data_IF_123695678764
#
_entry.id   IF_123695678764
#
_cell.length_a   1.000
_cell.length_b   1.000
_cell.length_c   1.000
_cell.angle_alpha   90.00
_cell.angle_beta   90.00
_cell.angle_gamma   90.00
#
_symmetry.space_group_name_H-M   'P 1'
#
loop_
_entity.id
_entity.type
_entity.pdbx_description
1 polymer ?
#
# COMPACT_ATOMS: atom_id res chain seq x y z
N UNK A 1 1.96 -16.20 -10.00
CA UNK A 1 3.21 -15.46 -9.58
C UNK A 1 3.04 -13.80 -9.11
N UNK A 2 2.83 -13.63 -7.72
CA UNK A 2 2.71 -12.65 -7.00
C UNK A 2 3.54 -11.07 -7.16
N UNK A 3 4.89 -11.63 -8.09
CA UNK A 3 5.92 -10.70 -8.25
C UNK A 3 4.99 -9.58 -9.71
N UNK A 4 3.77 -9.63 -9.69
CA UNK A 4 3.39 -8.84 -11.36
C UNK A 4 2.17 -8.02 -10.76
N UNK A 5 2.05 -7.08 -11.40
CA UNK A 5 0.76 -6.63 -11.39
C UNK A 5 -0.72 -7.32 -12.06
N UNK A 6 -0.04 -8.13 -12.96
CA UNK A 6 -1.41 -8.66 -13.88
C UNK A 6 -1.69 -9.47 -12.96
N UNK A 7 -1.76 -10.07 -11.73
CA UNK A 7 -2.29 -10.72 -10.85
C UNK A 7 -3.23 -10.59 -10.05
N UNK A 8 -3.40 -8.93 -9.98
CA UNK A 8 -4.51 -8.05 -9.90
C UNK A 8 -5.33 -7.29 -11.20
N UNK A 9 -4.53 -6.69 -12.27
CA UNK A 9 -5.72 -6.41 -13.25
C UNK A 9 -5.89 -7.25 -14.53
N UNK A 10 -5.21 -8.69 -14.85
CA UNK A 10 -4.66 -9.17 -15.63
C UNK A 10 -4.83 -11.30 -15.07
N UNK A 11 -5.77 -11.40 -14.03
CA UNK A 11 -5.36 -12.82 -13.46
C UNK A 11 -6.14 -13.86 -14.08
N UNK A 12 -5.35 -14.98 -13.57
CA UNK A 12 -5.66 -16.26 -14.49
C UNK A 12 -6.88 -16.57 -13.91
N UNK A 13 -7.85 -17.39 -14.65
CA UNK A 13 -9.24 -17.68 -14.45
C UNK A 13 -9.71 -18.35 -13.36
N UNK A 14 -8.88 -19.39 -12.41
CA UNK A 14 -9.22 -19.81 -11.10
C UNK A 14 -9.11 -18.88 -9.85
N UNK A 15 -8.48 -17.35 -10.38
CA UNK A 15 -8.17 -16.38 -9.38
C UNK A 15 -9.36 -15.61 -9.98
N UNK A 16 -10.25 -15.27 -10.81
CA UNK A 16 -11.60 -14.36 -11.02
C UNK A 16 -12.62 -14.96 -9.42
N UNK A 17 -13.08 -13.82 -9.38
CA UNK A 17 -13.79 -13.78 -8.02
C UNK A 17 -13.44 -13.82 -6.63
N UNK A 18 -12.14 -13.84 -7.24
CA UNK A 18 -10.89 -14.46 -5.31
C UNK A 18 -10.24 -13.28 -4.80
N UNK A 19 -9.97 -11.81 -5.43
CA UNK A 19 -9.30 -10.98 -5.08
C UNK A 19 -9.76 -9.66 -4.74
N UNK A 20 -9.03 -9.74 -3.27
CA UNK A 20 -9.89 -7.75 -3.00
C UNK A 20 -8.85 -6.96 -3.06
N UNK A 21 -9.48 -5.64 -3.49
CA UNK A 21 -8.70 -4.26 -4.13
C UNK A 21 -9.19 -3.55 -2.80
N UNK A 22 -8.10 -2.29 -2.61
CA UNK A 22 -8.23 -1.64 -1.81
C UNK A 22 -9.41 -0.69 -2.09
N UNK A 23 -10.01 0.06 -1.55
CA UNK A 23 -10.97 0.92 -1.43
C UNK A 23 -10.98 2.38 -1.76
N UNK A 24 -8.96 2.45 -1.59
CA UNK A 24 -8.52 3.78 -2.12
C UNK A 24 -8.55 3.89 -3.31
N UNK A 25 -9.08 4.90 -3.69
CA UNK A 25 -9.16 5.18 -5.18
C UNK A 25 -7.62 5.67 -5.80
N UNK A 26 -7.15 6.45 -4.88
CA UNK A 26 -6.02 7.01 -5.68
C UNK A 26 -4.44 5.92 -5.60
N UNK A 27 -4.55 4.97 -4.88
CA UNK A 27 -3.83 4.05 -4.76
C UNK A 27 -4.39 2.70 -5.99
N UNK A 28 -5.28 2.22 -6.30
CA UNK A 28 -5.68 1.40 -7.13
C UNK A 28 -5.43 2.25 -8.48
N UNK A 29 -5.74 3.55 -8.76
CA UNK A 29 -5.33 4.21 -9.81
C UNK A 29 -3.71 4.20 -10.20
N UNK A 30 -3.14 4.56 -9.36
CA UNK A 30 -1.53 4.60 -9.35
C UNK A 30 -0.82 3.24 -9.78
N UNK A 31 -1.69 1.95 -8.54
CA UNK A 31 -1.00 0.99 -9.32
C UNK A 31 -1.42 0.30 -10.98
N UNK A 32 -2.66 1.03 -11.51
CA UNK A 32 -3.13 0.97 -12.93
C UNK A 32 -2.44 1.43 -13.45
N UNK A 33 -1.95 2.81 -13.08
CA UNK A 33 -0.91 3.35 -13.89
C UNK A 33 0.42 2.83 -13.89
N UNK A 34 0.81 2.06 -12.68
CA UNK A 34 2.19 1.49 -12.71
C UNK A 34 2.03 0.35 -14.06
N UNK A 35 0.78 -0.48 -13.58
CA UNK A 35 0.96 -1.99 -14.60
C UNK A 35 0.59 -1.13 -16.37
N UNK A 36 0.29 -0.22 -16.56
CA UNK A 36 0.03 0.29 -17.83
C UNK A 36 1.24 0.80 -18.33
N UNK A 37 2.32 1.07 -17.54
CA UNK A 37 3.53 2.05 -17.43
C UNK A 37 3.77 3.72 -18.10
N UNK A 38 2.84 4.13 -17.49
CA UNK A 38 1.88 5.88 -17.72
C UNK A 38 2.11 6.32 -16.64
N UNK A 39 2.26 7.52 -16.67
CA UNK A 39 1.99 8.86 -15.77
C UNK A 39 0.64 8.61 -15.11
N UNK A 40 1.13 8.57 -13.49
CA UNK A 40 -0.25 9.16 -12.72
C UNK A 40 -0.63 10.67 -12.88
N UNK A 41 -1.74 10.84 -12.96
CA UNK A 41 -2.44 12.30 -13.38
C UNK A 41 -2.79 12.48 -14.57
N UNK A 42 -2.56 11.70 -15.48
CA UNK A 42 -2.63 11.92 -16.61
C UNK A 42 -3.60 12.66 -17.73
N UNK A 43 -3.58 13.33 -18.16
CA UNK A 43 -4.55 13.92 -19.09
C UNK A 43 -4.85 13.56 -20.60
N UNK A 44 -3.93 12.97 -21.24
CA UNK A 44 -4.03 12.47 -21.92
C UNK A 44 -5.41 11.06 -22.52
N UNK A 45 -5.91 11.28 -23.71
CA UNK A 45 -7.06 10.61 -23.87
C UNK A 45 -7.12 8.87 -24.33
N UNK A 46 -5.87 9.03 -24.50
CA UNK A 46 -5.64 7.38 -25.33
C UNK A 46 -5.01 6.34 -23.81
N UNK A 47 -4.25 7.35 -23.04
CA UNK A 47 -3.50 6.92 -21.79
C UNK A 47 -4.86 6.59 -20.12
N UNK A 48 -5.97 7.41 -20.81
CA UNK A 48 -7.14 7.46 -19.94
C UNK A 48 -8.30 6.49 -20.24
N UNK A 49 -8.26 6.57 -21.78
CA UNK A 49 -8.98 5.17 -22.31
C UNK A 49 -8.51 4.37 -21.67
N UNK A 50 -7.58 3.72 -21.82
CA UNK A 50 -6.40 2.63 -21.89
C UNK A 50 -6.72 2.35 -20.12
N UNK A 51 -6.85 3.25 -19.46
CA UNK A 51 -6.76 3.24 -17.92
C UNK A 51 -8.56 2.65 -17.43
N UNK A 52 -9.14 3.39 -17.94
CA UNK A 52 -10.42 2.66 -17.94
C UNK A 52 -11.05 1.29 -18.31
N UNK A 53 -10.42 1.15 -19.88
CA UNK A 53 -10.76 -0.32 -20.05
C UNK A 53 -9.99 -1.22 -19.21
N UNK A 54 -8.94 -0.84 -18.37
CA UNK A 54 -8.16 -2.09 -17.85
C UNK A 54 -8.81 -2.48 -16.41
N UNK A 55 -9.17 -1.06 -15.54
CA UNK A 55 -10.34 -1.17 -14.64
C UNK A 55 -11.77 -1.97 -14.62
N UNK A 56 -12.60 -1.75 -15.99
CA UNK A 56 -13.24 -2.24 -16.26
C UNK A 56 -13.25 -3.52 -16.30
N UNK A 57 -12.32 -4.51 -17.06
CA UNK A 57 -11.61 -5.93 -17.17
C UNK A 57 -11.35 -6.56 -16.00
N UNK A 58 -10.24 -5.63 -15.50
CA UNK A 58 -10.11 -6.02 -14.43
C UNK A 58 -10.93 -6.53 -13.32
N UNK A 59 -11.95 -5.14 -12.45
CA UNK A 59 -13.12 -5.22 -11.46
C UNK A 59 -14.13 -6.40 -12.10
N UNK A 60 -13.91 -7.15 -13.06
CA UNK A 60 -14.79 -8.21 -13.33
C UNK A 60 -14.39 -9.36 -12.45
N UNK A 61 -13.42 -9.48 -12.00
CA UNK A 61 -12.62 -10.14 -11.41
C UNK A 61 -12.01 -9.82 -9.71
N UNK A 62 -13.08 -9.06 -9.47
CA UNK A 62 -12.33 -9.04 -7.75
C UNK A 62 -13.77 -9.02 -7.24
N UNK A 63 -13.67 -9.48 -6.10
CA UNK A 63 -14.49 -10.06 -5.58
C UNK A 63 -14.69 -9.14 -4.37
N UNK A 64 -13.78 -8.28 -3.95
CA UNK A 64 -14.42 -7.03 -3.02
C UNK A 64 -13.46 -6.31 -3.24
N UNK A 65 -14.01 -4.86 -2.52
CA UNK A 65 -13.12 -3.56 -2.56
C UNK A 65 -13.23 -3.28 -0.92
N UNK A 66 -12.14 -3.05 -0.28
CA UNK A 66 -11.93 -3.02 0.94
C UNK A 66 -10.26 -2.71 1.17
N UNK A 67 -9.76 -2.02 1.81
CA UNK A 67 -8.65 -1.68 2.74
C UNK A 67 -8.42 -2.48 4.15
N UNK A 68 -9.64 -2.26 5.01
CA UNK A 68 -9.65 -2.05 6.83
C UNK A 68 -9.78 -3.87 6.70
N UNK A 69 -10.84 -4.57 5.84
CA UNK A 69 -10.74 -5.76 5.68
C UNK A 69 -9.56 -7.04 4.68
N UNK A 70 -9.02 -5.68 4.14
CA UNK A 70 -7.97 -6.94 3.41
C UNK A 70 -7.29 -7.98 4.51
N UNK A 71 -6.66 -7.54 5.36
CA UNK A 71 -6.02 -8.91 6.31
C UNK A 71 -7.58 -9.88 6.50
N UNK A 72 -8.60 -9.85 6.69
CA UNK A 72 -9.36 -10.45 7.49
C UNK A 72 -10.46 -11.18 6.51
N UNK A 73 -10.43 -10.77 5.07
CA UNK A 73 -10.31 -11.53 4.24
C UNK A 73 -9.56 -12.64 3.42
N UNK A 74 -8.33 -12.49 3.57
CA UNK A 74 -7.25 -13.01 2.91
C UNK A 74 -6.91 -14.18 4.20
N UNK A 75 -7.05 -13.94 5.44
CA UNK A 75 -6.99 -15.14 6.84
C UNK A 75 -7.93 -15.89 6.58
N UNK A 76 -9.19 -15.13 6.41
CA UNK A 76 -10.70 -16.07 6.05
C UNK A 76 -10.55 -17.20 4.73
N UNK A 77 -9.60 -17.04 4.04
CA UNK A 77 -9.62 -17.35 2.56
C UNK A 77 -10.67 -16.50 1.65
N UNK A 78 -11.43 -16.21 1.69
CA UNK A 78 -12.71 -15.30 1.14
C UNK A 78 -11.98 -14.79 0.11
N UNK A 79 -10.67 -14.15 0.36
CA UNK A 79 -9.94 -13.86 -1.38
C UNK A 79 -8.35 -14.63 -0.70
N UNK A 80 -7.89 -15.15 -2.12
CA UNK A 80 -6.96 -15.57 -2.61
C UNK A 80 -5.81 -14.80 -3.02
N UNK A 81 -5.98 -13.73 -3.24
CA UNK A 81 -5.40 -12.38 -3.31
C UNK A 81 -5.84 -11.51 -2.67
N UNK A 82 -4.87 -10.31 -2.61
CA UNK A 82 -5.24 -9.29 -2.15
C UNK A 82 -4.21 -8.17 -2.55
N UNK A 83 -4.55 -6.41 -2.61
CA UNK A 83 -3.96 -5.46 -2.38
C UNK A 83 -4.04 -5.27 -0.88
N UNK A 84 -2.63 -5.08 -0.43
CA UNK A 84 -2.73 -5.02 1.26
C UNK A 84 -1.74 -4.21 1.84
N UNK A 85 -2.08 -3.39 2.29
CA UNK A 85 -0.83 -2.63 3.36
C UNK A 85 -0.10 -3.44 3.60
N UNK A 86 1.56 -3.12 3.83
CA UNK A 86 2.61 -4.00 4.53
C UNK A 86 2.85 -4.64 6.23
N UNK A 87 2.22 -3.64 6.91
CA UNK A 87 1.54 -3.87 8.18
C UNK A 87 0.63 -5.02 8.43
N UNK A 88 -0.57 -4.65 7.39
CA UNK A 88 -1.81 -5.37 7.52
C UNK A 88 -1.27 -6.97 7.50
N UNK A 89 -0.62 -7.35 6.23
CA UNK A 89 0.06 -8.38 5.81
C UNK A 89 0.98 -8.94 7.02
N UNK A 90 2.07 -8.34 7.44
CA UNK A 90 3.09 -8.71 8.85
C UNK A 90 1.74 -9.27 9.80
N UNK A 91 0.44 -8.59 10.39
CA UNK A 91 0.04 -8.72 10.98
C UNK A 91 -1.04 -10.12 11.17
N UNK A 92 -1.67 -10.29 9.77
CA UNK A 92 -1.89 -11.62 9.50
C UNK A 92 -1.46 -12.81 9.41
N UNK A 93 0.06 -12.68 9.22
CA UNK A 93 1.22 -13.90 9.21
C UNK A 93 1.37 -14.16 10.89
N UNK A 94 1.49 -12.70 11.71
CA UNK A 94 1.56 -13.24 13.23
C UNK A 94 0.31 -13.98 13.45
N UNK A 95 -0.60 -13.79 13.04
CA UNK A 95 -2.18 -14.57 13.40
C UNK A 95 -1.74 -15.52 12.72
N UNK A 96 -1.19 -16.47 12.16
CA UNK A 96 -0.80 -17.60 11.67
C UNK A 96 -1.32 -17.95 10.46
N UNK A 97 -1.91 -16.43 9.52
CA UNK A 97 -2.43 -17.10 8.08
C UNK A 97 -1.12 -17.06 6.75
N UNK A 98 -1.42 -18.44 6.39
CA UNK A 98 -0.42 -19.07 5.49
C UNK A 98 -0.30 -17.76 4.08
N UNK A 99 0.25 -16.90 4.30
CA UNK A 99 -0.14 -15.71 2.62
C UNK A 99 1.60 -15.44 2.77
N UNK A 100 1.78 -15.02 1.48
CA UNK A 100 3.06 -14.61 0.75
C UNK A 100 2.53 -12.83 0.62
N UNK A 101 3.74 -11.78 0.57
CA UNK A 101 3.97 -11.20 0.18
C UNK A 101 4.82 -10.09 -0.66
N UNK A 102 4.52 -9.74 -1.77
CA UNK A 102 5.59 -9.42 -2.74
C UNK A 102 5.34 -7.88 -2.79
N UNK A 103 6.35 -7.17 -3.54
CA UNK A 103 6.72 -6.42 -4.34
C UNK A 103 6.49 -5.90 -6.08
N UNK A 104 5.76 -5.74 -6.29
CA UNK A 104 5.89 -6.24 -8.06
C UNK A 104 7.08 -5.53 -8.83
N UNK A 105 7.46 -6.15 -10.07
CA UNK A 105 8.29 -5.74 -10.89
C UNK A 105 8.14 -4.21 -11.76
N UNK A 106 6.47 -3.93 -11.39
CA UNK A 106 6.54 -2.88 -12.63
C UNK A 106 6.20 -1.62 -11.48
N UNK A 107 5.92 -2.27 -10.03
CA UNK A 107 6.34 -0.54 -9.03
C UNK A 107 5.10 -1.20 -8.03
N UNK A 108 5.37 -0.09 -6.80
CA UNK A 108 4.15 -0.51 -5.76
C UNK A 108 4.16 0.90 -5.40
N UNK A 109 2.91 1.24 -4.67
CA UNK A 109 2.58 2.01 -4.20
C UNK A 109 3.18 2.77 -3.14
N UNK A 110 4.07 3.51 -2.57
CA UNK A 110 4.50 3.88 -0.80
C UNK A 110 3.51 5.24 -0.69
N UNK A 111 4.01 5.53 0.92
CA UNK A 111 3.11 6.34 1.69
C UNK A 111 4.05 6.50 2.74
N UNK A 112 3.91 8.04 3.52
CA UNK A 112 4.50 8.39 4.51
C UNK A 112 3.88 9.25 5.66
N UNK A 113 3.06 8.61 6.63
CA UNK A 113 2.53 9.05 7.84
C UNK A 113 3.19 10.16 8.08
N UNK A 114 2.74 11.60 8.59
CA UNK A 114 3.45 12.55 9.08
C UNK A 114 2.73 12.97 10.36
N UNK A 115 3.62 13.02 11.60
CA UNK A 115 3.29 13.72 12.47
C UNK A 115 3.33 15.13 12.34
N UNK A 116 1.93 16.55 12.54
CA UNK A 116 1.79 17.46 12.42
C UNK A 116 1.68 18.00 13.27
N UNK A 117 2.24 19.37 13.84
CA UNK A 117 1.87 20.38 14.57
C UNK A 117 0.70 21.76 14.22
N UNK A 118 -0.03 21.70 14.28
CA UNK A 118 -1.49 23.08 14.44
C UNK A 118 -1.09 24.14 14.45
N UNK A 119 -1.37 25.16 13.65
CA UNK A 119 -0.68 26.44 13.97
C UNK A 119 -1.93 27.21 15.40
N UNK A 120 -2.94 26.47 15.80
CA UNK A 120 -3.43 27.28 16.99
C UNK A 120 -3.04 26.21 17.78
N UNK A 121 -2.39 25.19 18.16
CA UNK A 121 -1.92 24.21 18.99
C UNK A 121 -1.87 25.09 20.54
N UNK A 122 -2.62 24.79 21.61
CA UNK A 122 -2.91 25.40 22.91
C UNK A 122 -1.41 24.71 23.65
N UNK A 123 -1.00 23.22 23.10
CA UNK A 123 0.74 23.30 24.02
C UNK A 123 2.01 22.89 23.10
N UNK A 124 1.68 24.17 22.48
CA UNK A 124 2.89 23.96 21.21
C UNK A 124 4.21 23.58 21.87
N UNK A 125 4.58 23.80 22.90
CA UNK A 125 6.12 23.17 23.49
C UNK A 125 6.12 21.63 23.82
N UNK A 126 4.96 21.33 24.23
CA UNK A 126 4.72 19.64 24.82
C UNK A 126 4.77 19.19 23.57
N UNK A 127 3.87 19.52 22.38
CA UNK A 127 4.08 18.89 21.25
C UNK A 127 4.88 18.82 19.74
N UNK A 128 5.59 19.79 20.52
CA UNK A 128 7.67 19.43 20.04
C UNK A 128 8.16 19.15 20.89
N UNK A 129 7.48 18.78 22.50
CA UNK A 129 8.67 17.63 22.68
C UNK A 129 8.44 16.26 22.58
N UNK A 130 7.19 16.40 21.97
CA UNK A 130 6.36 14.78 21.82
C UNK A 130 6.81 14.73 20.37
N UNK A 131 6.75 15.25 19.58
CA UNK A 131 7.61 14.78 18.10
C UNK A 131 9.12 14.74 18.22
N UNK A 132 9.76 15.00 19.02
CA UNK A 132 11.46 14.91 19.34
C UNK A 132 11.37 13.77 19.70
N UNK A 133 10.61 13.38 20.79
CA UNK A 133 11.09 11.59 21.69
C UNK A 133 10.30 10.65 20.34
N UNK A 134 9.48 10.82 19.71
CA UNK A 134 8.78 10.16 18.41
C UNK A 134 9.95 10.17 17.43
N UNK A 135 10.88 10.71 17.46
CA UNK A 135 12.10 10.87 16.04
C UNK A 135 13.41 10.07 17.02
N UNK A 136 13.59 9.82 18.29
CA UNK A 136 14.39 9.20 18.36
C UNK A 136 14.05 7.41 18.22
N UNK A 137 15.13 6.93 17.40
CA UNK A 137 15.42 5.38 16.90
C UNK A 137 14.60 4.31 17.76
N UNK A 138 15.02 4.46 19.43
CA UNK A 138 14.36 3.58 20.50
C UNK A 138 12.88 3.66 20.88
N UNK A 139 12.15 5.03 20.89
CA UNK A 139 11.09 5.33 20.79
C UNK A 139 10.27 5.25 19.82
N UNK A 140 10.86 5.54 18.30
CA UNK A 140 9.42 5.27 17.18
C UNK A 140 9.88 3.40 17.11
N UNK A 141 10.85 2.54 17.04
CA UNK A 141 10.50 1.01 17.63
C UNK A 141 9.66 0.55 17.90
N UNK A 142 9.28 1.04 19.27
CA UNK A 142 8.09 0.41 19.85
C UNK A 142 6.93 0.76 18.79
N UNK A 143 6.70 1.79 18.36
CA UNK A 143 5.15 1.84 17.13
C UNK A 143 5.43 0.92 16.14
N UNK A 144 6.56 0.78 15.60
CA UNK A 144 6.76 0.20 14.68
C UNK A 144 6.79 -1.62 15.06
N UNK A 145 7.36 -1.96 16.29
CA UNK A 145 7.12 -3.15 16.41
C UNK A 145 5.81 -3.17 17.01
N UNK A 146 5.04 -2.55 17.35
CA UNK A 146 3.85 -2.89 17.60
C UNK A 146 2.42 -2.57 16.22
N UNK A 147 3.06 -1.92 15.56
CA UNK A 147 1.93 -1.14 14.35
C UNK A 147 2.43 -1.93 13.45
N UNK A 148 3.80 -2.85 12.89
CA UNK A 148 4.27 -3.53 12.19
C UNK A 148 4.51 -2.94 10.62
N UNK A 149 4.81 -1.56 10.55
CA UNK A 149 5.00 -1.02 9.72
C UNK A 149 6.03 -0.01 9.70
N UNK A 150 6.97 -0.12 8.60
CA UNK A 150 8.70 0.08 8.96
C UNK A 150 8.44 1.59 8.80
N UNK A 151 9.24 2.42 10.05
CA UNK A 151 9.65 3.19 10.70
C UNK A 151 10.36 4.37 9.21
N UNK A 152 9.97 5.65 9.61
CA UNK A 152 10.91 6.91 8.93
C UNK A 152 11.98 7.25 9.11
N UNK A 153 12.48 6.87 10.34
CA UNK A 153 13.63 7.27 11.03
C UNK A 153 15.11 6.19 11.09
N UNK A 154 16.11 6.88 10.80
CA UNK A 154 17.25 6.16 10.26
C UNK A 154 17.95 5.42 11.94
N UNK A 155 18.45 4.12 11.83
CA UNK A 155 18.92 3.53 13.10
C UNK A 155 17.80 2.90 14.09
N UNK A 156 16.04 2.78 13.66
CA UNK A 156 15.72 2.12 14.06
C UNK A 156 15.54 0.29 13.87
N UNK A 157 16.15 -0.24 13.20
CA UNK A 157 16.66 -0.93 12.79
C UNK A 157 17.14 -2.06 14.11
N UNK A 158 18.15 -1.71 15.10
CA UNK A 158 18.53 -2.25 15.79
C UNK A 158 17.70 -2.65 17.03
N UNK A 159 16.95 -1.61 17.34
CA UNK A 159 15.37 -1.62 18.13
C UNK A 159 14.09 -2.31 17.54
N UNK A 160 14.28 -3.12 16.45
CA UNK A 160 13.53 -3.98 15.85
C UNK A 160 13.28 -4.92 16.46
N UNK A 161 12.04 -5.97 16.61
CA UNK A 161 12.34 -7.39 16.82
C UNK A 161 12.67 -8.44 15.48
N UNK A 162 13.55 -9.13 15.80
CA UNK A 162 14.29 -9.93 14.79
C UNK A 162 13.40 -9.97 13.56
N UNK A 163 12.49 -10.27 14.18
CA UNK A 163 11.16 -11.62 13.10
C UNK A 163 10.90 -9.99 12.19
N UNK A 164 10.47 -9.14 12.28
CA UNK A 164 9.84 -8.12 12.50
C UNK A 164 10.90 -6.95 11.11
N UNK A 165 12.41 -7.03 11.33
CA UNK A 165 13.50 -7.00 10.57
C UNK A 165 13.35 -7.59 9.41
N UNK A 166 13.13 -8.55 9.43
CA UNK A 166 13.63 -9.68 8.41
C UNK A 166 12.64 -10.05 7.24
N UNK A 167 11.37 -9.54 7.82
CA UNK A 167 9.60 -9.94 7.14
C UNK A 167 10.06 -9.13 5.63
N UNK A 168 9.35 -9.76 4.86
CA UNK A 168 9.50 -8.77 2.88
C UNK A 168 8.36 -8.17 2.90
N UNK A 169 7.60 -7.89 3.76
CA UNK A 169 6.98 -6.45 4.60
C UNK A 169 7.83 -5.23 4.68
N UNK A 170 8.79 -5.64 5.23
CA UNK A 170 9.56 -4.34 5.28
C UNK A 170 10.85 -4.28 4.26
N UNK A 171 10.99 -5.77 4.00
CA UNK A 171 12.29 -5.86 2.76
C UNK A 171 11.66 -6.05 1.69
N UNK A 172 12.05 -5.08 0.56
CA UNK A 172 11.63 -5.40 -0.88
C UNK A 172 12.34 -6.21 -1.52
N UNK A 173 12.12 -7.33 -2.22
CA UNK A 173 12.98 -7.95 -3.21
C UNK A 173 13.63 -7.87 -3.67
N UNK A 174 14.92 -8.34 -4.35
CA UNK A 174 15.74 -7.35 -5.24
C UNK A 174 15.15 -8.32 -6.70
N UNK A 175 15.13 -7.00 -7.35
CA UNK A 175 14.20 -7.00 -8.81
C UNK A 175 12.88 -6.93 -7.73
N UNK A 176 12.24 -6.64 -7.17
CA UNK A 176 11.22 -5.27 -7.10
C UNK A 176 11.02 -3.97 -7.64
N UNK A 177 10.15 -3.76 -8.66
CA UNK A 177 9.91 -2.15 -9.11
C UNK A 177 9.74 -1.11 -8.51
N UNK A 178 9.85 0.31 -9.09
CA UNK A 178 10.06 1.58 -7.78
C UNK A 178 9.25 1.46 -7.04
N UNK A 179 9.55 2.04 -6.04
CA UNK A 179 8.06 2.74 -5.05
C UNK A 179 7.64 4.00 -5.28
N UNK A 180 6.23 4.40 -5.57
CA UNK A 180 5.86 5.62 -6.16
C UNK A 180 4.72 6.08 -5.17
N UNK A 181 4.93 7.32 -4.69
CA UNK A 181 3.95 7.96 -4.28
C UNK A 181 2.55 7.84 -4.82
N UNK A 182 1.49 7.84 -4.14
CA UNK A 182 0.49 8.56 -4.94
C UNK A 182 0.29 10.20 -4.85
N UNK A 183 -0.25 10.09 -6.50
CA UNK A 183 0.07 11.86 -7.13
C UNK A 183 -1.06 12.56 -6.58
N UNK A 184 -1.16 13.88 -6.15
CA UNK A 184 -2.19 14.62 -6.49
C UNK A 184 -2.88 14.95 -7.40
N UNK A 185 -3.29 14.73 -8.21
CA UNK A 185 -3.87 15.51 -9.42
C UNK A 185 -4.60 16.13 -9.20
N UNK A 186 -4.51 17.10 -10.28
CA UNK A 186 -5.09 18.55 -10.77
C UNK A 186 -6.70 18.35 -10.45
N UNK A 187 -7.44 19.52 -10.16
CA UNK A 187 -9.25 19.46 -10.45
C UNK A 187 -9.96 18.93 -11.48
N UNK A 188 -9.49 19.10 -12.40
CA UNK A 188 -9.60 18.60 -13.66
C UNK A 188 -9.93 17.04 -13.85
N UNK A 189 -8.48 16.53 -13.29
CA UNK A 189 -8.12 15.21 -13.97
C UNK A 189 -8.59 14.47 -12.78
N UNK A 190 -9.06 14.92 -11.40
CA UNK A 190 -9.11 14.23 -10.47
C UNK A 190 -11.12 14.05 -10.49
N UNK A 191 -11.63 14.91 -11.25
CA UNK A 191 -13.16 14.95 -11.86
C UNK A 191 -13.42 13.80 -13.22
N UNK A 192 -12.49 13.46 -14.12
CA UNK A 192 -12.19 12.33 -14.86
C UNK A 192 -12.14 11.49 -14.23
N UNK A 193 -11.58 11.16 -13.03
CA UNK A 193 -11.01 9.53 -12.26
C UNK A 193 -12.69 9.63 -11.35
N UNK A 194 -13.30 10.10 -10.88
CA UNK A 194 -14.62 10.29 -10.03
C UNK A 194 -15.36 9.99 -11.04
N UNK A 195 -15.34 9.44 -12.28
CA UNK A 195 -16.27 9.14 -13.24
C UNK A 195 -16.36 7.80 -13.76
#
# INVERSE_FOLDING_TARGET
>A
NINTTDILFNPPAELAGKINVLDSQGEVMAMASLHLGIPQCSSDRDQLKALDELLQSASANWASFGSDVAKDVLVSGDAAVGMIWNGFSAKARAEGANIEYSYPDQGFVVWMDNVVLLADAPNRANALLFMDFLLEPENIAVVTNYAQYAAGVSGVTEFLEPELAAMPENNPREGAGPGAFVAVCDQATQEVYDR
#
